data_IF_803495148131
#
_entry.id   IF_803495148131
#
_cell.length_a   1.000
_cell.length_b   1.000
_cell.length_c   1.000
_cell.angle_alpha   90.00
_cell.angle_beta   90.00
_cell.angle_gamma   90.00
#
_symmetry.space_group_name_H-M   'P 1'
#
loop_
_entity.id
_entity.type
_entity.pdbx_description
1 polymer ?
#
# COMPACT_ATOMS: atom_id res chain seq x y z
N UNK A 1 137.17 -12.22 -13.05
CA UNK A 1 136.45 -11.94 -12.62
C UNK A 1 135.50 -11.78 -14.02
N UNK A 2 134.67 -12.36 -14.88
CA UNK A 2 133.43 -12.09 -15.47
C UNK A 2 132.46 -13.34 -15.36
N UNK A 3 131.09 -13.22 -15.07
CA UNK A 3 130.32 -14.39 -14.77
C UNK A 3 129.06 -14.30 -16.56
N UNK A 4 128.87 -15.56 -16.56
CA UNK A 4 127.95 -15.40 -18.31
C UNK A 4 126.64 -15.12 -17.52
N UNK A 5 126.03 -14.71 -18.18
CA UNK A 5 124.41 -14.27 -18.14
C UNK A 5 123.96 -15.56 -18.43
N UNK A 6 123.25 -16.29 -17.21
CA UNK A 6 122.25 -17.44 -17.95
C UNK A 6 120.23 -16.30 -17.91
N UNK A 7 120.19 -16.04 -18.88
CA UNK A 7 119.00 -15.56 -19.25
C UNK A 7 117.71 -16.95 -18.75
N UNK A 8 117.11 -16.83 -17.56
CA UNK A 8 115.79 -17.21 -17.23
C UNK A 8 114.99 -17.40 -18.49
N UNK A 9 114.95 -18.11 -19.30
CA UNK A 9 113.99 -17.80 -20.67
C UNK A 9 112.55 -19.10 -19.57
N UNK A 10 112.09 -18.00 -18.36
CA UNK A 10 110.59 -18.65 -17.93
C UNK A 10 109.52 -18.70 -18.80
N UNK A 11 109.44 -18.39 -20.48
CA UNK A 11 108.76 -18.78 -20.86
C UNK A 11 108.90 -19.63 -22.46
N UNK A 12 109.14 -20.91 -22.34
CA UNK A 12 109.77 -21.60 -23.23
C UNK A 12 107.91 -21.56 -24.29
N UNK A 13 108.92 -21.31 -25.63
CA UNK A 13 107.33 -21.74 -26.32
C UNK A 13 106.27 -22.58 -26.23
N UNK A 14 106.50 -23.99 -26.06
CA UNK A 14 106.09 -25.14 -24.74
C UNK A 14 104.93 -24.70 -24.21
N UNK A 15 105.04 -23.61 -23.24
CA UNK A 15 103.95 -22.92 -22.04
C UNK A 15 103.42 -22.09 -22.72
N UNK A 16 103.61 -21.19 -24.18
CA UNK A 16 102.75 -20.32 -24.81
C UNK A 16 101.89 -21.21 -24.93
N UNK A 17 101.99 -22.08 -26.09
CA UNK A 17 101.13 -23.00 -26.53
C UNK A 17 99.67 -23.75 -25.77
N UNK A 18 100.38 -24.14 -24.68
CA UNK A 18 99.72 -24.63 -23.55
C UNK A 18 98.22 -23.67 -22.66
N UNK A 19 99.22 -22.28 -22.93
CA UNK A 19 98.21 -21.31 -22.55
C UNK A 19 97.36 -20.45 -23.57
N UNK A 20 97.89 -20.88 -24.67
CA UNK A 20 96.68 -20.50 -26.22
C UNK A 20 95.96 -21.75 -26.40
N UNK A 21 96.23 -22.94 -25.86
CA UNK A 21 94.98 -23.85 -26.15
C UNK A 21 94.32 -23.82 -24.93
N UNK A 22 94.29 -23.68 -23.43
CA UNK A 22 93.57 -23.70 -22.60
C UNK A 22 93.00 -22.67 -22.70
N UNK A 23 93.54 -21.37 -23.59
CA UNK A 23 92.51 -20.17 -23.80
C UNK A 23 91.50 -20.59 -24.67
N UNK A 24 92.17 -20.84 -26.04
CA UNK A 24 91.23 -21.08 -26.85
C UNK A 24 89.99 -21.97 -26.59
N UNK A 25 90.16 -23.13 -25.69
CA UNK A 25 89.45 -24.37 -25.10
C UNK A 25 88.29 -23.43 -24.09
N UNK A 26 88.64 -22.68 -23.26
CA UNK A 26 88.06 -21.40 -21.99
C UNK A 26 86.53 -20.71 -23.32
N UNK A 27 87.60 -19.77 -24.66
CA UNK A 27 86.36 -19.43 -25.60
C UNK A 27 85.50 -19.99 -25.87
N UNK A 28 85.89 -21.07 -26.53
CA UNK A 28 84.89 -21.87 -27.06
C UNK A 28 83.86 -22.50 -26.22
N UNK A 29 84.41 -23.34 -25.22
CA UNK A 29 83.59 -23.20 -24.14
C UNK A 29 82.11 -21.56 -23.77
N UNK A 30 82.90 -20.75 -23.71
CA UNK A 30 82.50 -19.41 -23.28
C UNK A 30 80.92 -19.13 -24.58
N UNK A 31 81.42 -19.26 -26.11
CA UNK A 31 80.85 -19.20 -27.09
C UNK A 31 79.32 -20.02 -27.02
N UNK A 32 79.85 -21.70 -26.67
CA UNK A 32 78.63 -22.30 -26.38
C UNK A 32 77.91 -21.62 -25.45
N UNK A 33 78.49 -21.67 -23.83
CA UNK A 33 77.91 -21.24 -23.26
C UNK A 33 76.98 -20.02 -22.76
N UNK A 34 77.70 -19.21 -23.62
CA UNK A 34 76.88 -17.76 -23.53
C UNK A 34 75.60 -17.53 -24.13
N UNK A 35 74.79 -18.20 -25.33
CA UNK A 35 73.67 -18.10 -25.58
C UNK A 35 72.41 -18.81 -24.05
N UNK A 36 72.93 -19.60 -23.79
CA UNK A 36 72.83 -20.85 -22.36
C UNK A 36 72.23 -19.20 -21.19
N UNK A 37 73.39 -18.46 -20.75
CA UNK A 37 73.50 -17.28 -19.56
C UNK A 37 72.41 -16.87 -20.11
N UNK A 38 71.99 -16.19 -21.31
CA UNK A 38 71.22 -15.29 -21.78
C UNK A 38 69.64 -15.78 -21.84
N UNK A 39 69.58 -16.67 -21.69
CA UNK A 39 68.34 -17.37 -21.93
C UNK A 39 67.88 -17.54 -20.69
N UNK A 40 68.83 -17.90 -19.85
CA UNK A 40 68.24 -18.68 -18.56
C UNK A 40 67.53 -17.10 -17.85
N UNK A 41 68.38 -16.14 -18.04
CA UNK A 41 67.48 -14.56 -17.06
C UNK A 41 66.50 -14.30 -17.88
N UNK A 42 66.48 -14.32 -19.11
CA UNK A 42 64.67 -13.79 -19.77
C UNK A 42 63.75 -15.22 -19.20
N UNK A 43 63.82 -16.42 -19.02
CA UNK A 43 63.22 -17.41 -18.48
C UNK A 43 63.05 -17.31 -17.05
N UNK A 44 63.79 -16.81 -16.01
CA UNK A 44 63.63 -16.42 -14.85
C UNK A 44 62.96 -15.35 -14.66
N UNK A 45 63.04 -14.14 -15.35
CA UNK A 45 62.68 -12.83 -15.36
C UNK A 45 60.63 -13.09 -15.91
N UNK A 46 60.25 -13.92 -16.89
CA UNK A 46 59.12 -14.58 -17.50
C UNK A 46 57.85 -15.08 -16.44
N UNK A 47 59.34 -15.78 -15.09
CA UNK A 47 58.34 -16.49 -14.42
C UNK A 47 58.29 -16.20 -13.55
N UNK A 48 59.04 -14.61 -13.04
CA UNK A 48 58.68 -13.73 -11.95
C UNK A 48 57.51 -12.95 -12.11
N UNK A 49 57.25 -12.67 -13.59
CA UNK A 49 56.06 -11.83 -13.82
C UNK A 49 55.19 -12.74 -14.21
N UNK A 50 54.86 -14.02 -14.36
CA UNK A 50 53.58 -14.68 -14.46
C UNK A 50 53.44 -14.78 -12.97
N UNK A 51 54.35 -15.40 -11.86
CA UNK A 51 53.89 -15.54 -10.86
C UNK A 51 53.26 -13.92 -10.29
N UNK A 52 53.93 -12.79 -10.79
CA UNK A 52 53.46 -11.84 -9.65
C UNK A 52 51.75 -11.30 -10.97
N UNK A 53 51.74 -11.92 -11.58
CA UNK A 53 50.56 -11.54 -12.43
C UNK A 53 49.40 -12.46 -11.78
N UNK A 54 49.82 -14.45 -11.57
CA UNK A 54 48.83 -15.02 -11.09
C UNK A 54 48.37 -14.49 -9.49
N UNK A 55 49.57 -14.13 -8.63
CA UNK A 55 49.31 -13.31 -7.39
C UNK A 55 48.10 -12.40 -7.34
N UNK A 56 48.53 -11.01 -8.19
CA UNK A 56 47.49 -10.05 -8.51
C UNK A 56 45.80 -10.71 -8.96
N UNK A 57 45.73 -12.09 -10.16
CA UNK A 57 44.76 -12.68 -10.43
C UNK A 57 43.99 -12.94 -9.36
N UNK A 58 44.48 -13.94 -8.56
CA UNK A 58 44.50 -14.20 -6.85
C UNK A 58 43.58 -13.49 -6.18
N UNK A 59 44.67 -12.45 -5.80
CA UNK A 59 44.12 -11.23 -5.02
C UNK A 59 42.51 -10.37 -5.92
N UNK A 60 42.54 -9.94 -7.05
CA UNK A 60 41.30 -9.58 -7.77
C UNK A 60 40.14 -10.52 -7.94
N UNK A 61 40.31 -12.07 -7.73
CA UNK A 61 39.42 -12.82 -7.67
C UNK A 61 38.75 -13.15 -6.27
N UNK A 62 39.34 -13.01 -5.16
CA UNK A 62 39.26 -13.12 -3.84
C UNK A 62 37.92 -11.55 -3.68
N UNK A 63 38.91 -10.67 -4.07
CA UNK A 63 38.07 -9.12 -3.75
C UNK A 63 36.88 -9.17 -4.39
N UNK A 64 36.49 -10.37 -5.66
CA UNK A 64 35.01 -10.16 -6.43
C UNK A 64 34.26 -10.80 -5.93
N UNK A 65 34.82 -11.67 -5.39
CA UNK A 65 34.11 -13.14 -4.43
C UNK A 65 33.83 -12.13 -3.27
N UNK A 66 34.52 -11.70 -2.29
CA UNK A 66 33.72 -10.69 -1.26
C UNK A 66 33.03 -9.65 -1.61
N UNK A 67 32.95 -9.04 -2.80
CA UNK A 67 31.75 -8.02 -3.05
C UNK A 67 30.43 -9.07 -3.70
N UNK A 68 30.77 -9.88 -4.12
CA UNK A 68 30.00 -10.62 -4.79
C UNK A 68 28.63 -10.98 -3.04
N UNK A 69 29.59 -11.74 -2.48
CA UNK A 69 28.91 -12.08 -1.33
C UNK A 69 28.53 -10.75 -0.20
N UNK A 70 28.78 -9.72 -0.37
CA UNK A 70 28.47 -8.17 0.34
C UNK A 70 27.01 -7.92 -0.75
N UNK A 71 27.51 -8.41 -1.91
CA UNK A 71 25.90 -7.74 -3.04
C UNK A 71 25.09 -8.61 -3.03
N UNK A 72 25.17 -9.95 -2.39
CA UNK A 72 23.99 -11.12 -2.33
C UNK A 72 23.35 -10.77 -0.84
N UNK A 73 23.90 -10.21 0.39
CA UNK A 73 23.61 -10.11 1.60
C UNK A 73 22.75 -9.20 1.44
N UNK A 74 23.11 -7.74 0.75
CA UNK A 74 22.51 -6.78 0.58
C UNK A 74 20.96 -6.69 -0.21
N UNK A 75 21.21 -7.91 -1.39
CA UNK A 75 19.40 -8.22 -2.07
C UNK A 75 18.81 -8.96 -1.26
N UNK A 76 19.31 -10.08 -0.21
CA UNK A 76 18.26 -10.83 0.11
C UNK A 76 18.12 -10.18 1.57
N UNK A 77 18.49 -9.00 2.23
CA UNK A 77 17.98 -7.80 3.11
C UNK A 77 17.15 -7.34 2.80
N UNK A 78 17.17 -6.21 1.69
CA UNK A 78 16.37 -5.97 0.58
C UNK A 78 14.87 -6.36 0.02
N UNK A 79 15.38 -7.79 -0.04
CA UNK A 79 13.98 -8.58 -0.70
C UNK A 79 13.09 -8.92 0.92
N UNK A 80 13.55 -8.89 1.54
CA UNK A 80 13.09 -9.47 2.93
C UNK A 80 12.20 -7.98 3.33
N UNK A 81 13.15 -6.91 3.15
CA UNK A 81 12.49 -5.79 3.72
C UNK A 81 11.21 -5.73 2.94
N UNK A 82 11.94 -5.75 1.53
CA UNK A 82 10.56 -5.83 0.60
C UNK A 82 9.08 -6.31 0.69
N UNK A 83 9.70 -7.98 1.29
CA UNK A 83 8.51 -8.86 1.29
C UNK A 83 7.62 -8.43 2.69
N UNK A 84 8.03 -7.73 3.89
CA UNK A 84 7.90 -7.18 5.09
C UNK A 84 7.15 -6.13 4.57
N UNK A 85 7.73 -4.86 4.20
CA UNK A 85 6.71 -3.73 3.51
C UNK A 85 5.77 -3.93 2.26
N UNK A 86 5.45 -4.96 1.90
CA UNK A 86 4.42 -5.37 0.74
C UNK A 86 3.07 -6.06 1.92
N UNK A 87 3.07 -6.67 2.71
CA UNK A 87 3.17 -7.87 3.71
C UNK A 87 2.22 -6.61 4.67
N UNK A 88 2.67 -5.48 5.17
CA UNK A 88 2.29 -4.24 6.00
C UNK A 88 0.60 -3.44 5.10
N UNK A 89 1.56 -3.73 3.93
CA UNK A 89 0.85 -2.54 3.00
C UNK A 89 -0.65 -3.15 2.55
N UNK A 90 -0.76 -4.96 2.53
CA UNK A 90 -1.82 -5.49 2.78
C UNK A 90 -2.76 -5.51 3.41
N UNK A 91 -2.01 -5.67 4.82
CA UNK A 91 -2.99 -5.75 5.82
C UNK A 91 -3.67 -3.95 6.04
N UNK A 92 -2.32 -3.04 5.63
CA UNK A 92 -3.42 -1.79 5.64
C UNK A 92 -4.51 -1.44 5.02
N UNK A 93 -4.16 -1.93 3.54
CA UNK A 93 -5.24 -1.81 2.78
C UNK A 93 -6.63 -2.65 2.68
N UNK A 94 -6.68 -3.70 3.64
CA UNK A 94 -7.74 -4.68 4.30
C UNK A 94 -8.08 -3.74 5.18
N UNK A 95 -7.38 -3.42 6.66
CA UNK A 95 -8.41 -2.53 7.39
C UNK A 95 -8.89 -1.07 6.73
N UNK A 96 -8.20 -0.36 5.97
CA UNK A 96 -9.15 0.57 5.38
C UNK A 96 -10.19 0.36 4.57
N UNK A 97 -10.63 -0.93 3.70
CA UNK A 97 -11.48 -1.30 3.49
C UNK A 97 -12.26 -1.73 4.39
N UNK A 98 -12.02 -2.43 5.28
CA UNK A 98 -13.07 -3.28 6.75
C UNK A 98 -13.79 -1.22 7.09
N UNK A 99 -12.99 -0.31 7.50
CA UNK A 99 -12.96 0.79 8.10
C UNK A 99 -14.07 1.71 6.95
N UNK A 100 -13.68 1.15 5.60
CA UNK A 100 -14.76 1.89 4.69
C UNK A 100 -16.15 1.57 4.72
N UNK A 101 -16.18 0.09 4.92
CA UNK A 101 -17.30 -1.00 5.05
C UNK A 101 -18.13 -0.22 6.11
N UNK A 102 -17.82 -0.27 7.50
CA UNK A 102 -18.30 0.34 8.31
C UNK A 102 -18.68 1.98 8.56
N UNK A 103 -18.03 2.58 7.80
CA UNK A 103 -18.31 3.95 7.55
C UNK A 103 -19.66 4.19 6.32
N UNK A 104 -19.72 3.24 5.49
CA UNK A 104 -21.12 2.76 4.68
C UNK A 104 -22.16 2.82 5.57
N UNK A 105 -21.87 2.08 6.19
CA UNK A 105 -23.35 2.05 7.62
C UNK A 105 -23.70 2.93 7.82
N UNK A 106 -25.19 3.34 8.00
CA UNK A 106 -25.52 4.61 8.52
C UNK A 106 -27.02 3.70 9.26
N UNK A 107 -27.69 4.98 10.25
CA UNK A 107 -28.94 4.79 10.31
C UNK A 107 -30.09 5.88 9.79
N UNK A 108 -31.29 5.74 9.79
CA UNK A 108 -31.87 7.04 9.39
C UNK A 108 -33.01 6.84 10.92
N UNK A 109 -33.22 8.14 11.39
CA UNK A 109 -34.62 7.89 12.51
C UNK A 109 -35.10 9.31 11.93
N UNK A 110 -36.76 9.12 11.36
CA UNK A 110 -37.44 10.23 11.23
C UNK A 110 -38.46 10.41 11.70
N UNK A 111 -38.56 11.88 12.38
CA UNK A 111 -39.65 12.48 13.71
C UNK A 111 -40.39 13.13 12.94
N UNK A 112 -41.40 13.03 12.68
CA UNK A 112 -42.97 14.55 12.40
C UNK A 112 -43.14 14.57 14.22
N UNK A 113 -43.35 15.66 14.37
CA UNK A 113 -44.32 16.48 15.50
C UNK A 113 -45.30 17.57 15.25
N UNK A 114 -46.43 17.84 15.79
CA UNK A 114 -47.54 18.38 15.74
C UNK A 114 -48.23 19.00 16.86
N UNK A 115 -48.68 19.79 17.52
CA UNK A 115 -49.10 20.65 18.37
C UNK A 115 -50.63 20.80 18.63
N UNK A 116 -51.26 20.43 17.51
CA UNK A 116 -52.85 19.93 17.12
C UNK A 116 -53.61 19.10 17.78
N UNK A 117 -54.63 18.74 17.96
CA UNK A 117 -55.84 17.33 18.11
C UNK A 117 -55.71 16.53 17.01
N UNK A 118 -55.23 16.58 15.75
CA UNK A 118 -55.63 16.10 14.45
C UNK A 118 -54.64 15.18 14.57
N UNK A 119 -55.55 13.57 13.58
CA UNK A 119 -54.67 12.81 13.56
C UNK A 119 -53.94 13.48 12.54
N UNK A 120 -52.44 13.07 12.39
CA UNK A 120 -51.45 13.37 10.92
C UNK A 120 -50.11 12.09 10.73
N UNK A 121 -50.68 11.61 9.77
CA UNK A 121 -49.61 10.64 9.67
C UNK A 121 -48.11 10.62 8.67
N UNK A 122 -47.41 9.65 8.96
CA UNK A 122 -46.08 9.88 8.91
C UNK A 122 -45.79 8.95 7.53
N UNK A 123 -45.66 9.43 6.72
CA UNK A 123 -45.11 8.58 5.17
C UNK A 123 -44.25 8.66 5.04
N UNK A 124 -43.25 7.40 4.95
CA UNK A 124 -41.85 7.66 4.33
C UNK A 124 -41.78 6.62 3.17
N UNK A 125 -41.34 6.68 1.64
CA UNK A 125 -40.73 5.84 0.75
C UNK A 125 -39.55 5.96 0.67
N UNK A 126 -39.09 4.81 0.89
CA UNK A 126 -37.71 4.40 0.87
C UNK A 126 -37.22 4.08 -0.88
N UNK A 127 -35.98 4.15 -1.03
CA UNK A 127 -35.32 3.94 -2.23
C UNK A 127 -35.55 2.46 -2.75
N UNK A 128 -36.33 1.53 -2.27
CA UNK A 128 -36.94 0.22 -2.61
C UNK A 128 -38.12 0.46 -3.16
N UNK A 129 -38.85 1.59 -3.36
CA UNK A 129 -40.59 2.14 -2.83
C UNK A 129 -41.22 1.85 -1.96
N UNK A 130 -40.70 1.14 -1.01
CA UNK A 130 -41.52 0.39 0.19
C UNK A 130 -41.92 1.85 0.87
N UNK A 131 -43.72 2.14 1.05
CA UNK A 131 -43.85 3.02 1.71
C UNK A 131 -44.73 2.28 2.87
N UNK A 132 -43.77 3.08 4.04
CA UNK A 132 -44.04 2.64 5.59
C UNK A 132 -45.55 4.22 5.96
N UNK A 133 -46.26 3.59 6.43
CA UNK A 133 -47.26 4.45 7.16
C UNK A 133 -48.25 3.22 8.57
N UNK A 134 -49.05 3.98 9.19
CA UNK A 134 -49.66 3.38 9.75
C UNK A 134 -50.28 1.96 9.50
N UNK A 135 -50.84 1.68 8.45
CA UNK A 135 -51.43 0.13 7.88
C UNK A 135 -50.16 -0.53 7.31
N UNK A 136 -49.22 0.19 7.12
CA UNK A 136 -47.69 -0.92 6.44
C UNK A 136 -46.53 -0.68 7.37
N UNK A 137 -47.11 -0.51 8.64
CA UNK A 137 -45.47 -0.12 9.26
C UNK A 137 -44.39 -0.80 9.49
N UNK A 138 -44.90 -2.30 9.40
CA UNK A 138 -43.89 -3.51 9.38
C UNK A 138 -42.76 -3.56 10.39
N UNK A 139 -43.41 -3.41 11.26
CA UNK A 139 -43.07 -3.71 13.06
C UNK A 139 -43.06 -5.33 13.15
N UNK A 140 -43.80 -5.78 12.74
CA UNK A 140 -44.17 -7.33 12.67
C UNK A 140 -42.85 -8.15 11.48
N UNK A 141 -42.22 -7.03 10.52
CA UNK A 141 -41.37 -7.76 9.87
C UNK A 141 -42.14 -8.38 8.64
N UNK A 142 -43.27 -8.40 8.36
CA UNK A 142 -44.07 -9.09 7.30
C UNK A 142 -44.38 -7.97 5.96
N UNK A 143 -45.14 -7.11 6.50
CA UNK A 143 -44.64 -6.28 5.22
C UNK A 143 -43.90 -6.13 4.17
N UNK A 144 -42.88 -5.84 4.73
CA UNK A 144 -41.62 -6.09 3.52
C UNK A 144 -40.45 -6.57 4.23
N UNK A 145 -40.45 -8.42 3.88
CA UNK A 145 -39.24 -9.19 3.79
C UNK A 145 -38.19 -8.51 3.85
N UNK A 146 -37.26 -8.80 5.07
CA UNK A 146 -35.54 -8.86 4.56
C UNK A 146 -35.81 -6.94 4.70
N UNK A 147 -36.36 -5.89 5.08
CA UNK A 147 -36.28 -4.67 5.73
C UNK A 147 -36.65 -4.35 6.65
N UNK A 148 -35.54 -4.10 7.75
CA UNK A 148 -35.75 -3.53 9.18
C UNK A 148 -35.87 -1.99 9.06
N UNK A 149 -36.27 -1.47 8.35
CA UNK A 149 -37.34 -0.13 8.52
C UNK A 149 -38.66 -0.79 9.32
N UNK A 150 -38.90 0.73 10.10
CA UNK A 150 -40.31 0.48 10.46
C UNK A 150 -41.05 1.79 10.42
N UNK A 151 -41.83 1.90 10.65
CA UNK A 151 -42.78 2.92 11.65
C UNK A 151 -43.16 2.51 12.90
N UNK A 152 -41.97 2.81 14.13
CA UNK A 152 -42.08 2.66 15.71
C UNK A 152 -43.06 3.46 16.26
N UNK A 153 -43.58 4.27 15.89
CA UNK A 153 -43.79 5.01 16.78
C UNK A 153 -45.26 5.86 15.89
N UNK A 154 -46.46 5.30 16.57
CA UNK A 154 -48.14 5.96 15.46
C UNK A 154 -48.97 6.49 16.45
N UNK A 155 -49.02 7.87 16.40
CA UNK A 155 -49.88 8.92 17.40
C UNK A 155 -51.48 8.67 16.74
N UNK A 156 -52.09 8.42 16.31
CA UNK A 156 -53.93 8.74 16.04
C UNK A 156 -54.32 9.98 16.57
N UNK A 157 -53.83 10.85 17.94
CA UNK A 157 -54.19 11.96 18.07
C UNK A 157 -53.28 12.82 18.73
N UNK A 158 -53.01 13.67 18.31
CA UNK A 158 -52.03 14.91 18.69
C UNK A 158 -52.44 16.16 20.06
N UNK A 159 -51.47 16.68 20.56
CA UNK A 159 -50.18 16.89 20.04
C UNK A 159 -49.42 16.20 20.26
N UNK A 160 -48.77 15.61 18.91
CA UNK A 160 -48.50 14.04 18.62
C UNK A 160 -47.26 14.31 18.09
N UNK A 161 -46.82 12.64 18.10
CA UNK A 161 -45.00 12.67 17.45
C UNK A 161 -45.94 11.09 16.75
N UNK A 162 -44.89 11.36 15.45
CA UNK A 162 -44.47 9.79 14.76
C UNK A 162 -42.85 9.61 14.10
N UNK A 163 -42.85 8.72 14.71
CA UNK A 163 -40.91 8.23 14.68
C UNK A 163 -40.90 6.78 13.48
N UNK A 164 -40.24 7.06 12.33
CA UNK A 164 -40.14 6.21 11.48
C UNK A 164 -38.25 5.69 11.61
N UNK A 165 -37.92 4.31 11.78
CA UNK A 165 -36.86 3.95 11.69
C UNK A 165 -36.35 2.98 10.87
N UNK A 166 -34.39 2.92 10.60
CA UNK A 166 -34.15 2.31 9.91
C UNK A 166 -32.60 1.85 10.09
N UNK A 167 -32.26 0.77 10.70
CA UNK A 167 -31.15 1.24 11.75
C UNK A 167 -30.05 0.73 10.37
N UNK A 168 -30.34 0.12 9.34
CA UNK A 168 -29.39 -0.15 8.29
C UNK A 168 -29.60 0.16 6.69
N UNK A 169 -29.66 2.24 6.95
CA UNK A 169 -30.05 2.54 5.71
C UNK A 169 -29.43 2.29 4.19
N UNK A 170 -30.22 1.86 3.14
CA UNK A 170 -29.25 1.71 2.46
C UNK A 170 -28.76 2.63 1.44
N UNK A 171 -28.11 2.95 0.80
CA UNK A 171 -27.49 4.42 -0.22
C UNK A 171 -29.13 4.11 -1.39
N UNK A 172 -29.68 5.55 -1.42
CA UNK A 172 -30.50 6.04 -2.01
C UNK A 172 -31.48 7.35 -1.61
N UNK A 173 -32.41 7.22 -2.26
CA UNK A 173 -33.68 8.49 -2.01
C UNK A 173 -34.45 8.01 -1.01
N UNK A 174 -34.36 8.63 0.22
CA UNK A 174 -35.79 8.59 0.78
C UNK A 174 -36.42 10.13 0.95
N UNK A 175 -38.19 9.46 0.57
CA UNK A 175 -39.00 10.52 0.70
C UNK A 175 -40.31 10.40 2.11
N UNK A 176 -40.41 11.73 2.18
CA UNK A 176 -40.53 12.04 3.94
C UNK A 176 -41.74 12.91 3.16
N UNK A 177 -43.30 12.38 4.04
CA UNK A 177 -44.52 12.64 3.65
C UNK A 177 -45.29 12.93 5.19
N UNK A 178 -45.86 13.83 4.99
CA UNK A 178 -46.72 13.90 6.25
C UNK A 178 -48.38 14.12 5.78
N UNK A 179 -49.29 13.22 6.36
CA UNK A 179 -50.43 13.73 5.67
C UNK A 179 -51.96 14.01 7.05
N UNK A 180 -52.22 14.76 6.56
CA UNK A 180 -53.03 15.10 7.17
C UNK A 180 -54.66 14.01 7.32
N UNK A 181 -54.56 13.19 8.60
CA UNK A 181 -55.68 12.25 7.74
C UNK A 181 -57.36 12.40 8.45
N UNK A 182 -57.18 12.60 9.48
CA UNK A 182 -58.50 13.42 10.13
C UNK A 182 -57.98 14.77 10.96
N UNK A 183 -59.36 15.72 10.70
CA UNK A 183 -59.38 17.35 11.78
C UNK A 183 -59.70 16.62 13.44
N UNK A 184 -60.71 15.68 13.83
CA UNK A 184 -60.59 15.31 14.78
C UNK A 184 -61.43 16.07 15.87
N UNK A 185 -62.22 17.10 15.14
CA UNK A 185 -62.91 18.48 15.78
C UNK A 185 -61.81 19.46 15.58
N UNK A 186 -61.01 19.65 14.72
CA UNK A 186 -60.00 20.40 14.90
C UNK A 186 -59.59 21.32 13.96
N UNK A 187 -60.45 22.30 13.66
CA UNK A 187 -60.62 22.48 12.42
C UNK A 187 -58.93 23.70 11.95
N UNK A 188 -57.76 23.84 12.62
CA UNK A 188 -56.99 24.67 12.36
C UNK A 188 -55.97 23.95 11.42
N UNK A 189 -54.98 24.67 10.76
CA UNK A 189 -54.14 24.14 9.95
C UNK A 189 -52.92 23.77 10.46
N UNK A 190 -52.55 22.36 11.12
CA UNK A 190 -51.73 22.23 11.92
C UNK A 190 -50.33 22.30 11.05
N UNK A 191 -49.03 22.35 11.88
CA UNK A 191 -48.08 22.91 11.67
C UNK A 191 -46.86 22.00 11.69
N UNK A 192 -46.02 21.03 10.51
CA UNK A 192 -45.37 19.90 10.84
C UNK A 192 -44.07 20.59 11.22
N UNK A 193 -43.56 19.99 12.06
CA UNK A 193 -42.04 20.21 12.31
C UNK A 193 -41.06 18.48 12.70
N UNK A 194 -40.19 18.83 11.38
CA UNK A 194 -39.21 17.44 11.05
C UNK A 194 -37.84 17.42 11.37
N UNK A 195 -37.57 15.85 12.01
CA UNK A 195 -36.23 16.21 12.13
C UNK A 195 -35.58 14.35 11.38
N UNK A 196 -34.54 14.69 10.95
CA UNK A 196 -33.80 13.46 10.58
C UNK A 196 -32.82 13.28 11.46
N UNK A 197 -32.26 11.99 12.22
CA UNK A 197 -31.23 11.92 12.73
C UNK A 197 -30.40 10.81 11.98
N UNK A 198 -29.39 10.45 12.03
CA UNK A 198 -28.47 10.10 11.54
C UNK A 198 -27.35 9.35 11.95
N UNK A 199 -26.47 8.69 12.01
CA UNK A 199 -24.56 8.98 12.05
C UNK A 199 -24.35 10.02 12.64
N UNK A 200 -23.91 10.87 11.95
CA UNK A 200 -23.04 11.80 11.74
C UNK A 200 -23.36 13.07 12.32
N UNK A 201 -25.21 12.98 12.79
CA UNK A 201 -25.55 14.40 13.35
C UNK A 201 -27.00 14.49 12.90
N UNK A 202 -28.00 15.34 13.07
CA UNK A 202 -29.12 15.57 12.91
C UNK A 202 -29.69 16.88 12.02
N UNK A 203 -30.76 16.81 11.10
CA UNK A 203 -31.11 17.83 10.46
C UNK A 203 -32.38 18.18 10.42
N UNK A 204 -33.47 19.68 10.29
CA UNK A 204 -34.39 19.45 10.71
C UNK A 204 -34.68 20.08 9.07
N UNK A 205 -36.05 19.53 8.92
CA UNK A 205 -36.91 20.26 7.51
C UNK A 205 -37.44 21.62 7.50
N UNK A 206 -37.79 22.14 6.90
CA UNK A 206 -38.56 23.53 6.96
C UNK A 206 -39.93 22.98 7.15
N UNK A 207 -40.48 23.95 8.20
CA UNK A 207 -42.15 23.54 8.77
C UNK A 207 -43.08 23.70 7.76
N UNK A 208 -43.57 23.00 7.57
CA UNK A 208 -44.76 22.65 6.40
C UNK A 208 -46.46 22.63 7.39
N UNK A 209 -47.62 23.20 6.49
CA UNK A 209 -48.62 23.62 7.07
C UNK A 209 -49.43 22.26 6.16
N UNK A 210 -49.80 21.86 6.41
CA UNK A 210 -50.95 20.62 6.02
C UNK A 210 -52.33 21.57 6.51
N UNK A 211 -53.10 21.74 4.56
CA UNK A 211 -54.65 22.40 4.68
C UNK A 211 -55.72 21.54 4.06
N UNK A 212 -55.47 20.60 3.31
CA UNK A 212 -56.33 19.23 2.89
C UNK A 212 -56.21 18.59 3.89
N UNK A 213 -56.98 17.35 4.06
CA UNK A 213 -56.74 16.15 4.93
C UNK A 213 -56.60 15.07 3.53
N UNK A 214 -56.12 13.69 3.60
CA UNK A 214 -55.96 13.16 2.81
C UNK A 214 -55.01 13.16 1.93
N UNK A 215 -54.02 14.41 2.25
CA UNK A 215 -53.49 14.72 1.18
C UNK A 215 -52.13 14.93 1.75
N UNK A 216 -51.26 13.89 0.80
CA UNK A 216 -49.63 13.84 1.32
C UNK A 216 -49.04 14.73 0.87
N UNK A 217 -48.16 15.50 2.02
CA UNK A 217 -47.43 16.88 1.66
C UNK A 217 -46.23 16.48 2.14
N UNK A 218 -45.08 16.68 0.86
CA UNK A 218 -43.74 16.48 0.84
C UNK A 218 -42.99 17.43 2.10
N UNK A 219 -42.46 16.59 3.13
CA UNK A 219 -41.55 17.57 3.98
C UNK A 219 -40.18 17.46 3.46
N UNK A 220 -40.07 16.21 2.67
CA UNK A 220 -38.22 16.90 2.38
C UNK A 220 -38.01 15.08 1.59
N UNK A 221 -36.53 15.28 1.39
CA UNK A 221 -36.31 14.13 0.59
C UNK A 221 -34.71 13.99 1.34
N UNK A 222 -34.46 12.86 1.90
CA UNK A 222 -33.05 11.68 2.37
C UNK A 222 -32.41 11.66 1.70
N UNK A 223 -31.11 11.88 1.16
CA UNK A 223 -30.16 11.05 0.06
C UNK A 223 -29.17 10.28 1.16
N UNK A 224 -28.96 9.23 1.16
CA UNK A 224 -27.94 7.96 1.56
C UNK A 224 -26.87 7.97 0.70
N UNK A 225 -25.81 8.51 0.57
CA UNK A 225 -24.62 7.83 -0.32
C UNK A 225 -24.23 6.85 0.15
N UNK A 226 -23.40 6.44 -1.15
CA UNK A 226 -22.80 4.94 -0.86
C UNK A 226 -21.58 4.84 0.69
N UNK A 227 -21.09 6.16 0.45
CA UNK A 227 -20.11 6.63 1.91
C UNK A 227 -20.63 6.66 3.28
N UNK A 228 -21.78 6.26 3.28
CA UNK A 228 -22.96 6.52 4.69
C UNK A 228 -23.43 7.72 4.85
N UNK A 229 -23.02 8.77 4.05
CA UNK A 229 -22.96 10.51 4.71
C UNK A 229 -24.26 10.40 4.01
N UNK A 230 -25.39 11.43 4.83
CA UNK A 230 -26.19 11.74 4.26
C UNK A 230 -26.92 13.13 4.24
N UNK A 231 -27.32 13.68 3.08
CA UNK A 231 -27.77 14.79 2.43
C UNK A 231 -29.61 15.24 2.85
N UNK A 232 -29.80 16.14 2.87
CA UNK A 232 -30.90 16.72 2.94
C UNK A 232 -31.61 17.88 1.85
N UNK A 233 -32.65 17.32 1.09
CA UNK A 233 -33.07 18.52 0.31
C UNK A 233 -34.54 18.49 0.69
N UNK A 234 -34.78 20.04 0.92
CA UNK A 234 -36.42 20.24 0.92
C UNK A 234 -36.72 21.80 0.70
#
# INVERSE_FOLDING_TARGET
MRRPSREINIFSLSALDLFASALGAFILLTVILFPYYLKNHEIVSKMTQLQQELESTQSQLTECQSQLEQSQRQTQECQSQQAQSQQQLEKCQAEVTTCREQLAQTFLAVIIKWQTQQDIDLHIIDPGGHEFYFSKNNQSRNDFPGVEAELSVDMTTGPGIEIWENPQARPGTYKVYANLYARKGDSNNPIIKSSVYFRDGSVKFNEKRLTQEKTKVLLGSIVVKPDGSVQIIG
#
